data_IF_212807063999
#
_entry.id   IF_212807063999
#
_cell.length_a   1.000
_cell.length_b   1.000
_cell.length_c   1.000
_cell.angle_alpha   90.00
_cell.angle_beta   90.00
_cell.angle_gamma   90.00
#
_symmetry.space_group_name_H-M   'P 1'
#
loop_
_entity.id
_entity.type
_entity.pdbx_description
1 polymer ?
#
# COMPACT_ATOMS: atom_id res chain seq x y z
N UNK A 1 -11.34 -26.67 28.76
CA UNK A 1 -10.68 -26.41 27.68
C UNK A 1 -11.24 -24.72 26.78
N UNK A 2 -10.05 -23.72 26.38
CA UNK A 2 -10.89 -22.82 26.51
C UNK A 2 -11.65 -22.34 25.12
N UNK A 3 -11.58 -23.25 24.68
CA UNK A 3 -12.91 -23.22 23.41
C UNK A 3 -14.06 -23.47 23.64
N UNK A 4 -14.49 -23.81 24.89
CA UNK A 4 -15.76 -24.53 25.53
C UNK A 4 -16.35 -25.91 24.63
N UNK A 5 -15.36 -26.51 23.90
CA UNK A 5 -15.86 -27.58 23.56
C UNK A 5 -16.42 -29.03 24.16
N UNK A 6 -16.03 -29.05 25.40
CA UNK A 6 -16.38 -30.08 26.56
C UNK A 6 -17.52 -29.44 27.40
N UNK A 7 -17.90 -27.94 27.51
CA UNK A 7 -18.90 -27.55 28.15
C UNK A 7 -20.19 -27.59 27.77
N UNK A 8 -20.70 -28.70 27.77
CA UNK A 8 -21.73 -29.44 27.59
C UNK A 8 -22.33 -28.95 26.42
N UNK A 9 -24.00 -28.86 25.75
CA UNK A 9 -24.43 -28.66 24.45
C UNK A 9 -23.79 -27.26 23.70
N UNK A 10 -23.30 -27.67 22.98
CA UNK A 10 -23.19 -26.49 22.16
C UNK A 10 -23.52 -25.40 21.71
N UNK A 11 -25.00 -25.57 21.29
CA UNK A 11 -25.69 -24.60 21.22
C UNK A 11 -26.14 -23.80 22.44
N UNK A 12 -25.90 -24.02 23.56
CA UNK A 12 -26.20 -23.00 24.70
C UNK A 12 -24.11 -22.01 24.68
N UNK A 13 -23.88 -22.66 24.42
CA UNK A 13 -22.48 -22.03 24.16
C UNK A 13 -22.07 -20.74 23.90
N UNK A 14 -21.59 -19.54 24.27
CA UNK A 14 -21.15 -18.28 23.82
C UNK A 14 -21.42 -18.15 22.39
N UNK A 15 -20.80 -19.14 21.07
CA UNK A 15 -20.94 -18.81 19.83
C UNK A 15 -21.86 -20.66 19.13
N UNK A 16 -22.84 -21.20 20.20
CA UNK A 16 -23.72 -21.99 19.49
C UNK A 16 -24.81 -21.60 18.58
N UNK A 17 -25.12 -20.27 18.72
CA UNK A 17 -25.86 -19.69 17.80
C UNK A 17 -25.63 -19.33 16.37
N UNK A 18 -24.23 -19.01 16.23
CA UNK A 18 -23.66 -18.95 14.99
C UNK A 18 -24.27 -19.88 13.82
N UNK A 19 -24.76 -19.40 12.29
CA UNK A 19 -25.08 -20.63 11.62
C UNK A 19 -25.13 -20.03 10.50
N UNK A 20 -25.41 -20.58 9.29
CA UNK A 20 -25.58 -20.00 8.02
C UNK A 20 -26.11 -19.15 7.44
N UNK A 21 -27.05 -18.82 8.38
CA UNK A 21 -28.17 -17.28 8.23
C UNK A 21 -26.91 -16.18 8.70
N UNK A 22 -25.70 -16.10 9.21
CA UNK A 22 -25.08 -15.38 9.82
C UNK A 22 -23.65 -15.41 9.30
N UNK A 23 -23.91 -16.24 7.67
CA UNK A 23 -22.48 -15.81 6.45
C UNK A 23 -23.11 -15.12 5.33
N UNK A 24 -22.70 -14.65 4.73
CA UNK A 24 -23.01 -14.03 3.45
C UNK A 24 -24.28 -12.74 3.93
N UNK A 25 -23.59 -12.36 5.39
CA UNK A 25 -24.83 -11.13 5.18
C UNK A 25 -24.63 -9.78 3.90
N UNK A 26 -25.57 -8.88 4.15
CA UNK A 26 -25.21 -8.10 3.08
C UNK A 26 -24.07 -7.19 3.50
N UNK A 27 -24.08 -7.14 5.27
CA UNK A 27 -22.50 -6.45 5.72
C UNK A 27 -22.03 -6.80 5.58
N UNK A 28 -21.32 -7.99 5.77
CA UNK A 28 -20.08 -9.08 5.27
C UNK A 28 -20.07 -8.74 3.71
N UNK A 29 -20.70 -8.79 3.17
CA UNK A 29 -20.54 -8.31 1.48
C UNK A 29 -20.14 -6.78 1.65
N UNK A 30 -20.91 -5.96 1.81
CA UNK A 30 -20.57 -4.66 1.96
C UNK A 30 -19.02 -4.55 2.28
N UNK A 31 -18.66 -5.07 3.78
CA UNK A 31 -17.55 -5.24 4.54
C UNK A 31 -16.16 -5.32 3.70
N UNK A 32 -16.61 -6.53 2.58
CA UNK A 32 -15.67 -7.02 1.82
C UNK A 32 -15.06 -6.14 0.78
N UNK A 33 -16.43 -5.46 0.36
CA UNK A 33 -16.24 -4.19 -0.74
C UNK A 33 -15.44 -2.66 -0.22
N UNK A 34 -15.83 -2.68 1.18
CA UNK A 34 -15.45 -1.72 1.99
C UNK A 34 -13.88 -1.88 2.15
N UNK A 35 -13.57 -2.88 2.32
CA UNK A 35 -11.72 -3.08 2.20
C UNK A 35 -11.18 -2.87 0.88
N UNK A 36 -11.89 -3.45 0.21
CA UNK A 36 -11.50 -3.37 -1.66
C UNK A 36 -11.09 -1.66 -1.61
N UNK A 37 -12.11 -1.21 -1.20
CA UNK A 37 -11.88 0.57 -1.72
C UNK A 37 -10.92 0.96 -0.90
N UNK A 38 -11.30 0.78 0.24
CA UNK A 38 -9.53 1.44 1.20
C UNK A 38 -8.39 0.77 0.27
N UNK A 39 -7.91 -0.74 0.49
CA UNK A 39 -6.89 -1.04 -0.29
C UNK A 39 -6.84 -0.10 -1.45
N UNK A 40 -7.42 -0.19 -2.46
CA UNK A 40 -6.98 0.52 -4.12
C UNK A 40 -5.83 1.76 -3.49
N UNK A 41 -4.77 1.12 -4.30
CA UNK A 41 -3.88 2.83 -4.35
C UNK A 41 -3.89 3.47 -5.44
N UNK A 42 -3.69 4.33 -5.97
CA UNK A 42 -3.78 5.12 -7.17
C UNK A 42 -2.22 5.80 -6.98
N UNK A 43 -1.25 5.11 -7.61
CA UNK A 43 -0.41 5.52 -7.66
C UNK A 43 0.13 6.69 -8.86
N UNK A 44 -0.79 6.81 -9.81
CA UNK A 44 -0.56 7.79 -11.06
C UNK A 44 -1.63 8.51 -11.13
N UNK A 45 -1.96 9.91 -11.37
CA UNK A 45 -3.13 10.67 -11.81
C UNK A 45 -2.48 12.04 -12.19
N UNK A 46 -2.81 12.05 -14.30
CA UNK A 46 -2.62 13.33 -14.28
C UNK A 46 -3.99 13.89 -14.23
N UNK A 47 -3.73 15.21 -14.48
CA UNK A 47 -5.41 16.16 -13.83
C UNK A 47 -5.71 16.07 -15.46
N UNK A 48 -7.07 16.21 -14.36
CA UNK A 48 -8.58 15.69 -15.37
C UNK A 48 -8.62 14.03 -16.20
N UNK A 49 -7.61 13.04 -14.86
CA UNK A 49 -8.02 11.63 -15.71
C UNK A 49 -9.01 11.28 -15.16
N UNK A 50 -8.28 10.87 -13.35
CA UNK A 50 -9.71 9.92 -12.43
C UNK A 50 -10.12 11.04 -11.51
N UNK A 51 -11.03 11.53 -10.92
CA UNK A 51 -12.41 10.10 -11.37
C UNK A 51 -12.87 10.50 -12.75
N UNK A 52 -13.30 9.66 -13.26
CA UNK A 52 -14.27 9.78 -14.31
C UNK A 52 -15.86 9.81 -13.89
N UNK A 53 -16.62 10.59 -15.27
CA UNK A 53 -17.87 11.16 -14.51
C UNK A 53 -18.70 10.12 -15.95
N UNK A 54 -19.25 8.90 -15.71
CA UNK A 54 -20.24 7.88 -16.12
C UNK A 54 -21.24 8.96 -17.04
N UNK A 55 -21.28 10.36 -16.70
CA UNK A 55 -22.37 11.60 -17.91
C UNK A 55 -21.23 11.99 -19.21
N UNK A 56 -19.76 12.46 -18.63
CA UNK A 56 -19.47 12.84 -19.74
C UNK A 56 -18.87 11.93 -20.30
N UNK A 57 -18.41 10.38 -20.33
CA UNK A 57 -18.00 9.70 -21.41
C UNK A 57 -19.28 8.44 -21.67
N UNK A 58 -19.34 8.20 -22.92
CA UNK A 58 -20.63 7.16 -23.52
C UNK A 58 -20.01 5.96 -23.56
N UNK A 59 -18.83 5.62 -24.17
CA UNK A 59 -18.10 4.29 -24.00
C UNK A 59 -16.82 3.92 -23.47
N UNK A 60 -16.67 2.98 -22.82
CA UNK A 60 -15.51 2.51 -22.38
C UNK A 60 -14.64 1.26 -22.55
N UNK A 61 -13.84 1.26 -23.18
CA UNK A 61 -12.89 0.02 -23.47
C UNK A 61 -12.09 -0.81 -22.20
N UNK A 62 -12.49 -1.84 -22.33
CA UNK A 62 -12.20 -2.63 -21.14
C UNK A 62 -10.82 -3.59 -21.45
N UNK A 63 -9.63 -3.80 -21.40
CA UNK A 63 -8.73 -4.38 -21.65
C UNK A 63 -8.12 -5.35 -20.61
N UNK A 64 -7.53 -6.67 -20.99
CA UNK A 64 -6.51 -7.16 -20.15
C UNK A 64 -7.01 -8.70 -19.73
N UNK A 65 -5.34 -9.31 -18.74
CA UNK A 65 -5.93 -10.93 -18.99
C UNK A 65 -6.66 -10.71 -17.34
N UNK A 66 -6.58 -9.69 -16.55
CA UNK A 66 -7.17 -9.67 -15.62
C UNK A 66 -8.36 -8.69 -15.50
N UNK A 67 -9.61 -8.51 -16.56
CA UNK A 67 -10.32 -7.76 -16.70
C UNK A 67 -11.63 -9.01 -16.56
N UNK A 68 -11.88 -9.91 -16.59
CA UNK A 68 -13.15 -10.28 -16.45
C UNK A 68 -12.47 -11.92 -15.76
N UNK A 69 -12.54 -11.71 -14.84
CA UNK A 69 -11.36 -12.79 -13.56
C UNK A 69 -12.18 -12.87 -12.35
N UNK A 70 -12.56 -14.05 -11.94
CA UNK A 70 -13.13 -14.43 -10.45
C UNK A 70 -11.98 -14.82 -9.44
N UNK A 71 -11.23 -15.71 -9.66
CA UNK A 71 -10.37 -16.51 -9.23
C UNK A 71 -9.01 -15.60 -9.12
N UNK A 72 -8.53 -14.72 -10.00
CA UNK A 72 -7.31 -13.82 -9.86
C UNK A 72 -7.49 -13.11 -8.10
N UNK A 73 -8.85 -12.44 -8.40
CA UNK A 73 -9.08 -11.51 -7.74
C UNK A 73 -9.18 -11.79 -5.64
N UNK A 74 -8.96 -13.31 -5.59
CA UNK A 74 -9.18 -13.82 -3.90
C UNK A 74 -8.12 -14.83 -3.63
N UNK A 75 -7.00 -14.25 -4.74
CA UNK A 75 -5.68 -14.66 -4.11
C UNK A 75 -5.18 -15.99 -3.55
N UNK A 76 -4.90 -16.55 -2.31
CA UNK A 76 -4.87 -18.12 -1.92
C UNK A 76 -5.41 -17.78 -0.60
N UNK A 77 -5.80 -19.80 0.01
CA UNK A 77 -6.15 -19.87 0.87
C UNK A 77 -7.52 -19.30 1.37
N UNK A 78 -8.40 -19.45 -0.09
CA UNK A 78 -9.62 -18.91 -0.23
C UNK A 78 -10.31 -19.93 0.15
N UNK A 79 -12.13 -19.57 0.30
CA UNK A 79 -13.21 -20.10 0.20
C UNK A 79 -13.74 -20.06 -0.87
N UNK A 80 -15.00 -20.55 -1.10
CA UNK A 80 -15.73 -20.20 -1.81
C UNK A 80 -16.73 -18.78 -1.69
N UNK A 81 -17.01 -17.73 -2.17
CA UNK A 81 -16.85 -16.40 -1.41
C UNK A 81 -18.40 -16.58 -2.25
N UNK A 82 -19.21 -16.29 -1.70
CA UNK A 82 -20.58 -15.55 -1.47
C UNK A 82 -21.31 -15.77 -3.18
N UNK A 83 -20.76 -14.21 -3.54
CA UNK A 83 -20.80 -13.56 -4.84
C UNK A 83 -19.29 -13.26 -5.39
N UNK A 84 -19.19 -12.86 -6.58
CA UNK A 84 -18.06 -12.22 -7.46
C UNK A 84 -19.36 -11.01 -8.25
N UNK A 85 -17.90 -9.98 -8.28
CA UNK A 85 -17.96 -8.97 -9.21
C UNK A 85 -16.83 -8.60 -10.05
N UNK A 86 -16.94 -9.15 -11.27
CA UNK A 86 -15.45 -8.99 -11.53
C UNK A 86 -15.30 -7.80 -12.70
N UNK A 87 -14.22 -7.16 -12.87
CA UNK A 87 -13.54 -5.71 -12.92
C UNK A 87 -14.59 -5.42 -14.75
N UNK A 88 -14.97 -6.29 -15.19
CA UNK A 88 -15.38 -5.71 -16.19
C UNK A 88 -17.06 -5.86 -15.86
N UNK A 89 -17.71 -6.52 -15.16
CA UNK A 89 -18.85 -5.99 -14.27
C UNK A 89 -18.92 -5.15 -13.79
N UNK A 90 -18.00 -5.09 -12.70
CA UNK A 90 -18.56 -3.46 -12.17
C UNK A 90 -18.16 -2.46 -12.99
N UNK A 91 -17.24 -2.14 -14.09
CA UNK A 91 -17.41 -1.36 -15.05
C UNK A 91 -18.43 -1.44 -15.96
N UNK A 92 -19.16 -2.12 -16.82
CA UNK A 92 -20.01 -2.33 -17.27
C UNK A 92 -21.19 -1.77 -16.60
N UNK A 93 -21.71 -2.27 -15.45
CA UNK A 93 -22.75 -1.41 -15.01
C UNK A 93 -22.74 0.18 -14.72
N UNK A 94 -21.50 0.50 -15.13
CA UNK A 94 -21.53 2.50 -15.15
C UNK A 94 -21.80 2.86 -16.58
N UNK A 95 -21.30 2.34 -17.71
CA UNK A 95 -20.84 3.13 -18.76
C UNK A 95 -21.15 1.54 -19.67
N UNK A 96 -21.28 2.31 -21.12
CA UNK A 96 -21.52 0.88 -22.05
C UNK A 96 -20.02 0.34 -22.55
N UNK A 97 -19.60 -0.53 -22.11
CA UNK A 97 -17.97 -1.16 -22.29
C UNK A 97 -18.09 -1.78 -23.75
N UNK A 98 -16.71 -1.92 -24.00
CA UNK A 98 -16.50 -3.16 -25.46
C UNK A 98 -15.12 -3.76 -24.52
N UNK A 99 -15.43 -4.79 -24.63
CA UNK A 99 -14.56 -6.02 -24.05
C UNK A 99 -13.34 -6.62 -24.93
N UNK A 100 -12.05 -6.67 -24.57
CA UNK A 100 -10.98 -7.71 -25.25
C UNK A 100 -10.15 -8.07 -24.29
N UNK A 101 -10.11 -9.41 -24.05
CA UNK A 101 -8.86 -9.81 -22.92
C UNK A 101 -7.29 -9.48 -23.24
N UNK A 102 -7.04 -9.06 -24.72
CA UNK A 102 -5.61 -8.59 -24.94
C UNK A 102 -4.83 -9.55 -25.16
N UNK A 103 -5.14 -10.92 -23.88
CA UNK A 103 -4.47 -11.91 -24.05
C UNK A 103 -4.80 -12.81 -23.61
N UNK A 104 -4.50 -13.92 -23.75
CA UNK A 104 -5.76 -15.35 -23.14
C UNK A 104 -5.74 -15.63 -21.52
N UNK A 105 -4.23 -15.43 -20.92
CA UNK A 105 -4.59 -15.32 -19.30
C UNK A 105 -3.05 -14.22 -19.10
N UNK A 106 -2.92 -14.53 -17.91
CA UNK A 106 -1.61 -13.76 -17.31
C UNK A 106 -0.17 -13.65 -17.66
N UNK A 107 0.39 -15.11 -18.21
CA UNK A 107 1.26 -15.36 -18.59
C UNK A 107 1.95 -14.30 -19.91
N UNK A 108 0.31 -13.98 -20.70
CA UNK A 108 0.60 -12.91 -21.63
C UNK A 108 1.62 -13.75 -22.79
N UNK A 109 1.75 -14.85 -23.43
CA UNK A 109 2.52 -15.41 -24.18
C UNK A 109 2.02 -14.78 -25.65
N UNK A 110 1.43 -14.41 -26.06
CA UNK A 110 0.91 -13.71 -27.29
C UNK A 110 -0.29 -12.98 -27.24
N UNK A 111 -0.20 -11.07 -27.53
CA UNK A 111 -0.96 -10.52 -27.31
C UNK A 111 -2.13 -10.58 -28.75
N UNK A 112 -3.15 -10.14 -28.44
CA UNK A 112 -4.54 -9.89 -29.56
C UNK A 112 -4.29 -8.24 -29.52
N UNK A 113 -3.18 -7.98 -30.14
CA UNK A 113 -2.44 -6.11 -30.29
C UNK A 113 -4.22 -5.63 -31.41
N UNK A 114 -4.25 -5.87 -32.56
CA UNK A 114 -5.26 -5.76 -32.94
C UNK A 114 -6.61 -5.02 -33.03
N UNK A 115 -7.34 -6.18 -32.18
CA UNK A 115 -8.38 -5.88 -31.54
C UNK A 115 -8.26 -4.74 -30.18
N UNK A 116 -7.49 -5.44 -29.07
CA UNK A 116 -7.29 -3.94 -28.47
C UNK A 116 -6.75 -2.65 -29.23
N UNK A 117 -6.02 -2.72 -29.79
CA UNK A 117 -6.37 -1.13 -30.02
C UNK A 117 -7.20 -0.75 -30.96
N UNK A 118 -7.96 -1.25 -31.75
CA UNK A 118 -9.40 -1.25 -32.56
C UNK A 118 -10.43 -0.86 -31.24
N UNK A 119 -10.74 -1.85 -30.32
CA UNK A 119 -12.06 -1.14 -29.59
C UNK A 119 -11.42 0.60 -28.31
N UNK A 120 -10.04 0.51 -28.47
CA UNK A 120 -9.06 1.40 -27.67
C UNK A 120 -9.71 2.95 -28.27
N UNK A 121 -9.80 2.79 -29.71
CA UNK A 121 -9.43 3.75 -30.77
C UNK A 121 -10.88 4.56 -30.57
N UNK A 122 -12.31 3.62 -30.56
CA UNK A 122 -13.68 3.64 -30.60
C UNK A 122 -14.03 4.23 -29.22
N UNK A 123 -13.29 4.00 -28.10
CA UNK A 123 -14.01 4.37 -27.00
C UNK A 123 -13.34 6.14 -26.33
N UNK A 124 -14.56 6.41 -25.40
CA UNK A 124 -14.32 7.70 -25.23
C UNK A 124 -13.02 7.52 -23.91
N UNK A 125 -12.81 6.00 -23.26
CA UNK A 125 -11.76 6.32 -22.50
C UNK A 125 -11.51 4.55 -22.51
N UNK A 126 -10.09 4.32 -21.85
CA UNK A 126 -9.68 3.02 -21.67
C UNK A 126 -9.14 2.41 -20.20
N UNK A 127 -9.63 1.21 -19.58
CA UNK A 127 -9.20 0.56 -18.67
C UNK A 127 -8.39 -0.62 -19.34
N UNK A 128 -7.24 -1.02 -18.54
CA UNK A 128 -6.39 -2.13 -18.81
C UNK A 128 -6.23 -2.49 -17.63
N UNK A 129 -6.66 -3.64 -17.31
CA UNK A 129 -6.71 -4.69 -16.16
C UNK A 129 -5.63 -5.86 -16.26
N UNK A 130 -4.16 -5.38 -15.84
CA UNK A 130 -2.98 -6.42 -16.02
C UNK A 130 -2.63 -6.66 -14.78
N UNK A 131 -1.64 -7.53 -14.74
CA UNK A 131 -0.82 -8.14 -13.73
C UNK A 131 -0.52 -9.79 -13.43
N UNK A 132 -0.94 -9.98 -12.47
CA UNK A 132 -0.46 -11.72 -11.89
C UNK A 132 -1.59 -12.26 -11.44
N UNK A 133 -1.63 -13.77 -11.42
CA UNK A 133 -2.18 -14.62 -10.28
C UNK A 133 -1.23 -15.21 -9.84
N UNK A 134 -2.02 -16.53 -9.43
CA UNK A 134 -1.43 -17.34 -9.02
C UNK A 134 -0.35 -18.67 -9.32
N UNK A 135 -0.41 -18.47 -11.01
CA UNK A 135 0.56 -19.67 -11.76
C UNK A 135 1.58 -18.78 -11.81
N UNK A 136 2.08 -17.61 -11.45
CA UNK A 136 3.51 -16.75 -10.84
C UNK A 136 3.77 -16.44 -9.88
N UNK A 137 3.03 -16.13 -8.90
CA UNK A 137 3.20 -15.99 -7.44
C UNK A 137 2.20 -16.77 -6.92
N UNK A 138 2.71 -17.54 -5.70
CA UNK A 138 2.27 -18.64 -4.83
C UNK A 138 3.43 -19.27 -3.94
N UNK A 139 2.06 -20.02 -3.02
CA UNK A 139 3.20 -20.96 -2.10
C UNK A 139 3.97 -21.61 -2.57
N UNK A 140 5.55 -21.83 -2.30
CA UNK A 140 6.29 -22.90 -3.06
C UNK A 140 6.58 -22.34 -4.44
N UNK A 141 6.10 -21.16 -5.12
CA UNK A 141 6.55 -20.13 -5.72
C UNK A 141 7.30 -18.66 -6.21
N UNK A 142 7.68 -18.30 -5.84
CA UNK A 142 9.07 -17.41 -6.23
C UNK A 142 8.40 -17.05 -7.62
N UNK A 143 8.75 -15.67 -7.71
CA UNK A 143 8.77 -14.70 -8.79
C UNK A 143 10.30 -14.60 -9.19
N UNK A 144 10.51 -14.83 -10.40
CA UNK A 144 12.32 -15.12 -10.58
C UNK A 144 12.50 -13.91 -11.20
N UNK A 145 11.26 -12.78 -11.46
CA UNK A 145 11.74 -11.37 -11.94
C UNK A 145 10.54 -10.67 -11.51
N UNK A 146 10.94 -9.12 -11.26
CA UNK A 146 9.79 -8.81 -10.83
C UNK A 146 8.91 -7.21 -12.32
N UNK A 147 9.35 -8.06 -13.43
CA UNK A 147 8.71 -7.44 -14.83
C UNK A 147 7.13 -7.89 -14.91
N UNK A 148 6.28 -7.17 -15.57
CA UNK A 148 4.79 -7.81 -16.10
C UNK A 148 5.08 -8.36 -16.99
N UNK A 149 4.53 -9.86 -16.75
CA UNK A 149 4.68 -10.89 -17.60
C UNK A 149 4.78 -11.02 -18.79
N UNK A 150 5.79 -11.64 -20.24
CA UNK A 150 5.17 -12.30 -21.39
C UNK A 150 5.06 -10.75 -22.12
N UNK A 151 3.92 -10.65 -22.91
CA UNK A 151 3.82 -9.69 -23.69
C UNK A 151 2.85 -8.27 -23.22
N UNK A 152 2.12 -8.20 -21.98
CA UNK A 152 1.45 -7.08 -21.42
C UNK A 152 2.03 -6.34 -21.45
N UNK A 153 3.71 -5.47 -21.12
CA UNK A 153 4.06 -4.57 -21.62
C UNK A 153 3.75 -3.55 -22.95
N UNK A 154 3.92 -4.91 -24.20
CA UNK A 154 3.39 -4.26 -25.42
C UNK A 154 2.27 -3.73 -25.49
N UNK A 155 1.12 -5.13 -24.96
CA UNK A 155 -0.63 -4.50 -24.71
C UNK A 155 -0.32 -3.49 -24.38
N UNK A 156 0.22 -2.78 -22.95
CA UNK A 156 -0.40 -1.61 -22.47
C UNK A 156 -0.24 0.00 -23.33
N UNK A 157 1.41 -0.41 -24.06
CA UNK A 157 2.16 0.17 -24.63
C UNK A 157 1.44 0.72 -26.27
N UNK A 158 0.59 -0.61 -26.83
CA UNK A 158 0.27 -0.29 -28.23
C UNK A 158 -1.35 0.27 -27.90
N UNK A 159 -1.78 -0.10 -27.06
CA UNK A 159 -3.32 0.54 -26.43
C UNK A 159 -3.06 1.67 -26.12
N UNK A 160 -1.85 1.63 -25.33
CA UNK A 160 -2.24 3.39 -24.88
C UNK A 160 -2.00 4.77 -26.04
N UNK A 161 -1.09 4.03 -26.81
CA UNK A 161 -0.99 4.89 -28.03
C UNK A 161 -2.21 5.03 -29.27
N UNK A 162 -2.78 3.89 -29.37
CA UNK A 162 -4.39 3.70 -29.86
C UNK A 162 -5.47 5.09 -29.12
N UNK A 163 -5.18 4.86 -27.91
CA UNK A 163 -6.51 5.32 -27.55
C UNK A 163 -6.54 6.73 -27.28
N UNK A 164 -7.74 7.49 -27.13
CA UNK A 164 -7.95 8.78 -27.62
C UNK A 164 -7.75 9.68 -26.29
N UNK A 165 -9.11 9.15 -25.28
CA UNK A 165 -9.27 9.49 -24.18
C UNK A 165 -8.10 9.12 -23.13
N UNK A 166 -8.72 9.32 -21.68
CA UNK A 166 -8.11 8.99 -20.62
C UNK A 166 -7.76 7.00 -20.65
N UNK A 167 -6.57 6.85 -20.48
CA UNK A 167 -6.06 5.60 -20.12
C UNK A 167 -6.09 5.46 -18.64
N UNK A 168 -6.42 4.34 -18.14
CA UNK A 168 -6.09 3.66 -16.66
C UNK A 168 -5.56 2.60 -16.72
N UNK A 169 -3.93 2.55 -16.23
CA UNK A 169 -3.51 1.27 -16.16
C UNK A 169 -4.22 0.29 -14.58
N UNK A 170 -4.72 -0.89 -14.66
CA UNK A 170 -4.95 -0.84 -13.07
C UNK A 170 -4.09 -2.97 -13.03
N UNK A 171 -3.27 -2.32 -12.01
CA UNK A 171 -3.00 -3.47 -11.95
C UNK A 171 -2.86 -4.46 -10.57
N UNK A 172 -3.23 -5.75 -11.28
CA UNK A 172 -3.64 -6.75 -10.17
C UNK A 172 -3.07 -7.75 -9.68
N UNK A 173 -2.22 -7.71 -8.72
CA UNK A 173 -1.01 -8.72 -8.06
C UNK A 173 -0.50 -8.06 -6.48
N UNK A 174 -0.41 -9.64 -5.76
CA UNK A 174 0.32 -9.28 -4.57
C UNK A 174 1.88 -8.42 -4.53
N UNK A 175 2.49 -8.99 -5.64
CA UNK A 175 4.01 -8.19 -5.50
C UNK A 175 3.63 -7.22 -6.43
N UNK A 176 5.14 -5.96 -6.09
CA UNK A 176 5.16 -5.26 -6.86
C UNK A 176 5.95 -5.28 -8.31
N UNK A 177 5.84 -4.38 -9.32
CA UNK A 177 6.54 -4.48 -10.26
C UNK A 177 6.94 -3.12 -10.86
N UNK A 178 8.50 -3.56 -11.70
CA UNK A 178 9.19 -2.76 -12.64
C UNK A 178 8.56 -2.00 -13.75
N UNK A 179 7.57 -1.20 -13.29
CA UNK A 179 6.41 -0.42 -14.27
C UNK A 179 6.82 0.91 -14.95
N UNK A 180 8.15 1.14 -15.19
CA UNK A 180 8.74 2.18 -14.99
C UNK A 180 8.65 2.97 -16.31
N UNK A 181 8.39 1.83 -17.60
CA UNK A 181 7.99 2.47 -19.15
C UNK A 181 6.68 2.83 -18.77
N UNK A 182 5.48 2.13 -18.13
CA UNK A 182 3.86 3.05 -18.26
C UNK A 182 4.20 4.06 -17.39
N UNK A 183 4.88 4.33 -16.06
CA UNK A 183 4.28 5.30 -14.86
C UNK A 183 5.36 6.55 -16.27
N UNK A 184 6.01 6.50 -16.68
CA UNK A 184 6.87 7.88 -17.19
C UNK A 184 6.05 7.88 -18.95
N UNK A 185 5.21 7.25 -18.94
CA UNK A 185 3.81 7.34 -20.58
C UNK A 185 3.52 8.40 -20.03
N UNK A 186 3.21 9.43 -20.51
CA UNK A 186 2.22 10.23 -20.36
C UNK A 186 0.58 10.44 -21.36
N UNK A 187 0.61 9.31 -22.14
CA UNK A 187 -0.58 8.41 -22.46
C UNK A 187 -1.42 7.40 -21.30
N UNK A 188 -0.49 7.01 -20.07
CA UNK A 188 -1.02 6.27 -19.79
C UNK A 188 -1.38 7.59 -18.14
N UNK A 189 -2.92 7.51 -18.45
CA UNK A 189 -3.23 8.83 -17.34
C UNK A 189 -3.24 8.53 -15.92
N UNK A 190 -3.33 7.35 -15.83
CA UNK A 190 -3.64 7.12 -13.96
C UNK A 190 -2.71 5.61 -14.04
N UNK A 191 -2.61 5.20 -13.21
CA UNK A 191 -2.00 3.70 -12.26
C UNK A 191 -2.78 3.88 -11.08
N UNK A 192 -3.24 2.40 -11.31
CA UNK A 192 -3.71 1.78 -9.79
C UNK A 192 -3.46 0.75 -9.30
N UNK A 193 -3.05 0.62 -8.38
CA UNK A 193 -2.47 -1.28 -7.84
C UNK A 193 -3.76 -1.45 -7.03
N UNK A 194 -4.59 -2.51 -6.97
CA UNK A 194 -6.00 -3.13 -6.30
C UNK A 194 -5.45 -4.48 -5.76
N UNK A 195 -4.33 -4.99 -5.34
CA UNK A 195 -3.75 -5.86 -4.33
C UNK A 195 -4.24 -7.50 -5.33
N UNK A 196 -5.09 -7.96 -4.26
CA UNK A 196 -5.53 -8.95 -4.42
C UNK A 196 -7.50 -8.46 -3.99
N UNK A 197 -8.40 -7.42 -5.09
CA UNK A 197 -9.49 -7.17 -4.37
C UNK A 197 -10.54 -8.12 -4.06
N UNK A 198 -10.60 -9.24 -3.93
CA UNK A 198 -10.99 -9.78 -3.30
C UNK A 198 -12.92 -10.23 -3.72
N UNK A 199 -14.00 -10.64 -3.31
CA UNK A 199 -14.92 -11.17 -4.09
C UNK A 199 -16.10 -9.97 -4.60
N UNK A 200 -16.02 -8.63 -4.23
CA UNK A 200 -16.59 -7.59 -4.66
C UNK A 200 -15.57 -6.35 -5.55
N UNK A 201 -14.12 -7.23 -5.71
CA UNK A 201 -13.12 -6.53 -5.92
C UNK A 201 -13.92 -5.46 -7.11
N UNK A 202 -14.28 -6.34 -8.30
CA UNK A 202 -14.35 -5.03 -9.29
C UNK A 202 -15.57 -4.04 -9.14
N UNK A 203 -16.22 -4.02 -8.36
CA UNK A 203 -17.37 -3.30 -7.90
C UNK A 203 -16.26 -1.70 -7.11
N UNK A 204 -15.51 -2.66 -6.28
CA UNK A 204 -14.32 -1.27 -5.49
C UNK A 204 -13.84 -0.29 -6.53
N UNK A 205 -12.99 -1.26 -7.45
CA UNK A 205 -12.44 -0.57 -9.02
C UNK A 205 -13.41 0.54 -9.71
N UNK A 206 -14.41 -0.38 -9.77
CA UNK A 206 -15.37 0.84 -10.51
C UNK A 206 -15.83 2.16 -9.35
N UNK A 207 -15.92 1.66 -8.48
CA UNK A 207 -15.91 2.94 -7.42
C UNK A 207 -15.28 4.00 -7.20
N UNK A 208 -13.75 3.60 -7.55
CA UNK A 208 -12.57 4.66 -7.45
C UNK A 208 -12.70 4.94 -8.58
N UNK A 209 -12.22 4.70 -9.96
CA UNK A 209 -12.45 4.71 -11.07
C UNK A 209 -13.60 6.36 -11.67
N UNK A 210 -14.88 5.34 -10.96
CA UNK A 210 -15.38 6.75 -11.29
C UNK A 210 -16.57 7.64 -9.83
N UNK A 211 -15.41 7.86 -9.17
CA UNK A 211 -15.70 9.00 -8.16
C UNK A 211 -16.67 8.35 -7.23
N UNK A 212 -16.80 7.26 -6.94
CA UNK A 212 -18.24 7.37 -6.09
C UNK A 212 -17.22 6.91 -4.52
N UNK A 213 -16.01 6.50 -4.71
CA UNK A 213 -15.03 6.32 -3.66
C UNK A 213 -13.98 7.24 -3.85
N UNK A 214 -13.51 7.95 -2.97
CA UNK A 214 -12.04 8.96 -2.92
C UNK A 214 -10.68 7.88 -2.51
N UNK A 215 -9.64 6.96 -3.39
CA UNK A 215 -9.13 5.91 -3.07
C UNK A 215 -7.62 6.71 -1.85
N UNK A 216 -7.48 5.65 -0.83
CA UNK A 216 -6.99 6.65 0.52
C UNK A 216 -5.76 5.03 1.01
N UNK A 217 -5.80 4.36 -0.21
CA UNK A 217 -4.83 3.20 0.08
C UNK A 217 -3.21 3.50 -0.12
N UNK A 218 -2.95 3.13 0.59
CA UNK A 218 -1.09 3.36 0.68
C UNK A 218 -0.09 2.05 0.08
N UNK A 219 0.66 2.17 -0.50
CA UNK A 219 1.91 1.02 -0.81
C UNK A 219 2.15 0.29 0.72
N UNK A 220 2.04 -1.29 0.66
CA UNK A 220 2.33 -1.30 2.32
C UNK A 220 4.03 -2.06 2.14
N UNK A 221 4.77 -1.88 0.59
CA UNK A 221 5.45 -2.64 -0.15
C UNK A 221 6.59 -1.22 -0.84
N UNK A 222 7.56 -1.59 -0.61
CA UNK A 222 8.34 -0.91 -2.16
C UNK A 222 8.90 -1.42 -3.24
N UNK A 223 8.17 -1.11 -4.17
CA UNK A 223 8.52 -1.09 -6.06
C UNK A 223 9.68 -0.94 -6.54
N UNK A 224 10.13 -1.97 -6.63
CA UNK A 224 11.67 -2.20 -7.20
C UNK A 224 11.77 -1.67 -8.46
N UNK A 225 12.98 -1.34 -9.10
CA UNK A 225 13.66 -1.65 -10.73
C UNK A 225 13.95 -3.09 -10.22
N UNK A 226 13.56 -3.52 -12.02
CA UNK A 226 14.21 -4.84 -12.04
C UNK A 226 15.53 -5.52 -11.33
N UNK A 227 16.52 -4.24 -12.00
CA UNK A 227 18.03 -4.13 -11.59
C UNK A 227 18.34 -4.58 -10.21
N UNK A 228 17.00 -4.48 -9.42
CA UNK A 228 17.42 -4.57 -7.69
C UNK A 228 17.33 -6.59 -7.52
N UNK A 229 16.49 -6.98 -8.29
CA UNK A 229 16.51 -8.69 -8.48
C UNK A 229 17.20 -8.90 -9.10
N UNK A 230 18.26 -8.01 -10.36
CA UNK A 230 19.37 -8.73 -10.78
C UNK A 230 20.56 -8.78 -10.07
N UNK A 231 21.19 -8.08 -8.93
CA UNK A 231 21.75 -7.48 -8.16
C UNK A 231 21.73 -8.19 -6.70
N UNK A 232 20.54 -8.58 -6.28
CA UNK A 232 20.32 -8.75 -4.85
C UNK A 232 20.20 -10.27 -4.78
N UNK A 233 20.35 -11.30 -4.31
CA UNK A 233 20.35 -12.73 -3.97
C UNK A 233 19.17 -12.46 -3.08
N UNK A 234 17.91 -13.72 -3.50
CA UNK A 234 16.83 -13.58 -2.81
C UNK A 234 16.81 -14.61 -2.01
N UNK A 235 18.05 -15.27 -1.12
CA UNK A 235 18.68 -16.01 -0.17
C UNK A 235 19.29 -15.33 1.01
N UNK A 236 19.50 -13.98 0.37
CA UNK A 236 20.43 -12.98 1.23
C UNK A 236 19.41 -12.09 2.20
N UNK A 237 19.91 -12.33 3.45
CA UNK A 237 18.88 -12.25 4.50
C UNK A 237 19.28 -10.74 5.12
N UNK A 238 20.70 -10.55 4.52
CA UNK A 238 21.00 -9.10 4.90
C UNK A 238 20.07 -7.91 4.98
N UNK A 239 19.50 -7.18 5.86
CA UNK A 239 18.70 -6.07 5.70
C UNK A 239 19.45 -4.53 5.38
N UNK A 240 20.74 -4.42 6.16
CA UNK A 240 21.59 -3.52 5.48
C UNK A 240 22.15 -3.40 4.46
N UNK A 241 21.99 -2.07 3.69
CA UNK A 241 23.47 -1.83 2.38
C UNK A 241 24.78 -2.16 3.13
N UNK A 242 25.23 -3.00 2.28
CA UNK A 242 27.29 -2.99 2.41
C UNK A 242 27.14 -2.25 1.23
N UNK A 243 28.38 -1.48 1.76
CA UNK A 243 29.04 -0.66 0.30
C UNK A 243 30.11 -1.36 -0.65
N UNK A 244 31.02 -2.43 0.74
CA UNK A 244 31.87 -2.80 -0.28
C UNK A 244 31.98 -3.98 -0.75
N UNK A 245 30.44 -4.91 -0.56
CA UNK A 245 29.95 -5.49 -1.86
C UNK A 245 29.21 -5.22 -3.04
N UNK A 246 28.84 -3.98 -2.73
CA UNK A 246 27.58 -3.12 -3.46
C UNK A 246 26.01 -3.48 -3.13
N UNK A 247 26.11 -4.17 -1.94
CA UNK A 247 24.89 -4.88 -1.63
C UNK A 247 23.91 -3.57 -1.11
N UNK A 248 23.09 -3.09 -1.63
CA UNK A 248 21.94 -2.04 -1.20
C UNK A 248 20.89 -1.93 -0.26
N UNK A 249 20.77 -2.73 0.17
CA UNK A 249 19.79 -3.22 1.52
C UNK A 249 18.38 -3.79 1.17
N UNK A 250 17.99 -3.70 2.17
CA UNK A 250 16.18 -4.30 1.80
C UNK A 250 15.26 -3.09 2.64
N UNK A 251 13.72 -3.12 1.72
CA UNK A 251 13.02 -2.49 2.11
C UNK A 251 13.24 -1.33 2.17
N UNK A 252 11.96 -0.39 2.51
CA UNK A 252 12.45 1.28 2.76
C UNK A 252 13.38 1.80 4.16
N UNK A 253 13.22 0.93 4.68
CA UNK A 253 14.65 0.89 6.28
C UNK A 253 15.63 1.28 5.49
N UNK A 254 16.09 0.90 4.72
CA UNK A 254 17.63 0.36 4.15
C UNK A 254 18.11 0.49 3.10
N UNK A 255 16.93 0.32 2.04
CA UNK A 255 17.61 0.12 0.92
C UNK A 255 17.93 1.93 -0.09
N UNK A 256 19.24 1.69 -0.35
CA UNK A 256 19.57 3.11 -0.69
C UNK A 256 19.47 3.32 -2.16
N UNK A 257 18.70 2.28 -3.13
CA UNK A 257 19.00 2.64 -4.47
C UNK A 257 17.52 3.07 -4.52
N UNK A 258 17.32 2.94 -6.41
CA UNK A 258 16.22 3.71 -6.89
C UNK A 258 14.86 2.75 -6.94
N UNK A 259 13.76 3.70 -6.52
CA UNK A 259 12.42 2.88 -6.37
C UNK A 259 11.55 3.55 -8.00
N UNK A 260 10.49 2.75 -7.92
CA UNK A 260 9.58 3.08 -9.09
C UNK A 260 8.39 3.29 -7.76
N UNK A 261 8.10 2.90 -7.30
CA UNK A 261 7.32 3.61 -6.01
C UNK A 261 7.83 3.22 -4.51
N UNK A 262 7.62 4.12 -3.20
CA UNK A 262 8.25 3.92 -2.22
C UNK A 262 6.84 3.08 -1.33
N UNK A 263 7.48 2.80 -0.27
CA UNK A 263 6.45 2.51 0.93
C UNK A 263 5.47 4.08 1.37
N UNK A 264 4.12 3.55 1.26
CA UNK A 264 3.78 4.45 1.67
C UNK A 264 3.32 5.33 0.28
N UNK A 265 3.33 5.05 -0.62
CA UNK A 265 3.27 5.98 -1.82
C UNK A 265 1.53 5.61 -1.96
N UNK A 266 0.55 6.67 -2.52
CA UNK A 266 -0.69 6.77 -2.97
C UNK A 266 -1.21 8.27 -3.09
N UNK A 267 -2.22 8.05 -3.93
CA UNK A 267 -2.55 9.61 -3.72
C UNK A 267 -4.17 9.71 -3.64
N UNK A 268 -4.78 10.58 -3.48
CA UNK A 268 -6.18 10.76 -3.38
C UNK A 268 -6.65 11.62 -4.57
N UNK A 269 -8.04 11.33 -4.56
CA UNK A 269 -9.15 12.85 -5.58
C UNK A 269 -8.86 14.40 -5.09
N UNK A 270 -8.18 14.26 -3.45
CA UNK A 270 -8.32 15.84 -3.14
C UNK A 270 -6.53 15.49 -2.15
N UNK A 271 -6.35 16.48 -1.78
CA UNK A 271 -5.13 17.55 -1.06
C UNK A 271 -5.35 17.41 0.34
N UNK A 272 -4.41 17.17 0.95
CA UNK A 272 -4.35 17.05 2.45
C UNK A 272 -2.71 17.64 3.03
N UNK A 273 -3.18 18.55 3.47
CA UNK A 273 -1.84 19.32 4.07
C UNK A 273 -1.71 19.23 5.84
N UNK A 274 -0.60 18.65 6.32
CA UNK A 274 -0.22 18.54 7.57
C UNK A 274 0.08 19.49 8.44
N UNK A 275 -0.42 20.23 9.45
CA UNK A 275 0.09 21.08 10.75
C UNK A 275 0.44 20.23 12.31
N UNK A 276 1.80 20.42 12.54
CA UNK A 276 2.39 20.08 14.27
C UNK A 276 1.21 20.84 15.07
N UNK A 277 0.66 20.19 16.12
CA UNK A 277 0.19 21.07 16.69
C UNK A 277 0.74 20.83 17.89
N UNK A 278 1.64 19.51 18.81
CA UNK A 278 2.26 19.26 19.68
C UNK A 278 3.05 18.47 18.96
N UNK A 279 4.31 18.58 19.64
CA UNK A 279 5.20 17.55 19.79
C UNK A 279 6.40 17.62 20.61
N UNK A 280 7.20 17.10 21.81
CA UNK A 280 8.07 17.58 22.57
C UNK A 280 9.87 17.82 21.24
N UNK A 281 10.81 18.64 22.18
CA UNK A 281 11.71 19.11 21.69
C UNK A 281 12.84 18.41 21.71
N UNK A 282 12.34 17.61 23.25
CA UNK A 282 13.92 16.85 23.61
C UNK A 282 12.78 15.55 25.08
N UNK A 283 13.31 14.53 25.20
CA UNK A 283 13.30 13.81 26.04
C UNK A 283 14.01 12.96 26.74
N UNK A 284 13.83 12.69 27.93
CA UNK A 284 15.27 12.42 28.81
C UNK A 284 14.29 11.04 28.84
N UNK A 285 15.73 10.02 29.12
CA UNK A 285 15.37 8.70 29.38
C UNK A 285 16.32 8.70 30.85
N UNK A 286 15.35 8.17 31.49
CA UNK A 286 16.00 8.45 33.35
C UNK A 286 16.73 6.79 33.26
N UNK A 287 17.91 7.39 34.04
CA UNK A 287 18.92 6.38 34.02
C UNK A 287 19.68 6.31 35.30
N UNK A 288 19.95 5.11 36.05
CA UNK A 288 20.43 5.72 37.73
C UNK A 288 21.57 6.78 37.84
N UNK A 289 21.82 7.03 38.94
CA UNK A 289 22.99 7.72 38.94
C UNK A 289 24.45 7.37 38.34
N UNK A 290 24.66 6.04 38.95
CA UNK A 290 26.01 5.16 38.47
C UNK A 290 26.09 5.00 37.24
N UNK A 291 25.48 5.18 36.36
CA UNK A 291 25.31 4.51 35.28
C UNK A 291 26.61 5.03 34.62
N UNK A 292 27.46 4.58 33.52
CA UNK A 292 27.86 4.64 32.83
C UNK A 292 27.89 5.80 31.56
N UNK A 293 26.72 5.96 31.32
CA UNK A 293 26.75 6.94 30.41
C UNK A 293 26.85 8.52 30.73
N UNK A 294 26.91 8.43 32.25
CA UNK A 294 26.51 9.98 32.78
C UNK A 294 28.24 10.46 32.76
N UNK A 295 28.69 9.42 33.03
CA UNK A 295 30.23 9.88 33.15
C UNK A 295 31.17 9.80 30.89
N UNK A 296 30.28 8.69 30.74
CA UNK A 296 31.12 8.94 29.13
C UNK A 296 29.64 9.02 27.88
N UNK A 297 30.41 9.29 26.89
CA UNK A 297 29.62 10.00 25.97
C UNK A 297 29.02 8.49 25.07
N UNK A 298 27.75 7.86 25.93
CA UNK A 298 27.41 7.11 24.85
C UNK A 298 26.18 7.71 23.76
N UNK A 299 26.62 6.55 23.05
CA UNK A 299 25.59 7.03 21.26
C UNK A 299 24.60 6.42 21.45
N UNK A 300 24.18 5.23 22.28
CA UNK A 300 22.78 4.23 22.94
C UNK A 300 22.61 3.89 24.08
N UNK A 301 21.22 3.81 24.66
CA UNK A 301 20.99 3.38 25.66
C UNK A 301 20.60 2.28 25.56
N UNK A 302 20.23 0.86 27.03
CA UNK A 302 19.89 -0.13 26.86
C UNK A 302 18.09 0.22 26.77
N UNK A 303 17.09 -0.59 26.02
CA UNK A 303 15.58 -0.31 25.83
C UNK A 303 15.08 -1.19 27.11
N UNK A 304 15.79 -0.89 28.66
CA UNK A 304 14.95 -1.88 29.50
C UNK A 304 14.07 -1.26 29.95
N UNK A 305 12.81 -2.34 30.24
CA UNK A 305 11.60 -2.18 30.86
C UNK A 305 11.51 -1.04 32.19
N UNK A 306 12.48 -1.02 33.13
CA UNK A 306 12.69 -0.34 34.27
C UNK A 306 12.77 1.32 33.85
N UNK A 307 13.94 1.69 32.84
CA UNK A 307 14.50 2.87 32.47
C UNK A 307 13.11 3.25 31.68
N UNK A 308 12.27 2.58 31.25
CA UNK A 308 11.56 2.91 29.55
C UNK A 308 9.50 2.89 30.76
N UNK A 309 9.85 2.55 32.07
CA UNK A 309 8.51 2.73 32.42
C UNK A 309 7.61 4.32 32.30
N UNK A 310 6.15 4.15 31.70
CA UNK A 310 5.62 5.10 31.15
C UNK A 310 6.32 6.22 30.28
N UNK A 311 7.47 5.69 30.02
CA UNK A 311 8.31 6.61 28.84
C UNK A 311 8.12 7.23 27.67
N UNK A 312 6.82 7.74 27.49
CA UNK A 312 6.02 8.06 26.41
C UNK A 312 5.49 9.78 25.98
N UNK A 313 5.30 9.86 25.29
CA UNK A 313 5.26 11.10 24.37
C UNK A 313 4.00 11.59 23.69
N UNK A 314 3.41 12.26 23.45
CA UNK A 314 2.34 12.70 22.55
C UNK A 314 2.74 13.33 21.38
N UNK A 315 2.30 13.07 19.93
CA UNK A 315 2.55 13.78 19.03
C UNK A 315 0.76 14.37 18.56
N UNK A 316 0.60 15.43 18.41
CA UNK A 316 -0.92 16.13 17.91
C UNK A 316 -0.88 16.78 16.21
N UNK A 317 -1.43 15.92 15.28
CA UNK A 317 -1.26 17.06 14.18
C UNK A 317 -2.78 17.12 13.81
N UNK A 318 -2.69 18.25 13.31
CA UNK A 318 -4.11 18.52 12.30
C UNK A 318 -3.59 17.95 11.10
N UNK A 319 -4.68 17.40 10.23
CA UNK A 319 -4.94 17.15 8.91
C UNK A 319 -6.02 17.72 8.45
N UNK A 320 -5.81 19.11 7.38
CA UNK A 320 -6.30 19.45 6.82
C UNK A 320 -6.44 18.73 5.30
N UNK A 321 -7.79 19.12 4.78
CA UNK A 321 -8.33 18.42 3.19
C UNK A 321 -8.56 20.48 2.65
N UNK A 322 -7.55 20.65 1.96
CA UNK A 322 -7.03 21.63 1.17
C UNK A 322 -8.38 21.32 -0.08
N UNK A 323 -9.18 20.30 -0.67
CA UNK A 323 -9.41 20.23 -1.88
C UNK A 323 -11.22 20.17 -1.63
N UNK A 324 -11.51 19.93 -2.81
CA UNK A 324 -13.64 19.91 -2.73
C UNK A 324 -13.95 19.19 -2.65
N UNK A 325 -12.98 17.82 -2.69
CA UNK A 325 -13.46 16.34 -2.40
C UNK A 325 -13.28 16.01 -1.19
N UNK A 326 -14.25 15.21 -0.22
CA UNK A 326 -14.31 14.21 1.42
C UNK A 326 -13.59 13.61 0.27
N UNK A 327 -12.96 12.92 1.66
CA UNK A 327 -11.88 11.63 1.35
C UNK A 327 -11.14 11.26 3.28
N UNK A 328 -10.91 9.42 2.89
CA UNK A 328 -9.96 9.67 3.86
C UNK A 328 -8.39 10.00 3.56
N UNK A 329 -7.87 9.85 4.83
CA UNK A 329 -6.21 9.94 4.69
C UNK A 329 -5.56 9.32 5.49
N UNK A 330 -4.32 8.32 5.55
CA UNK A 330 -3.70 7.37 6.04
C UNK A 330 -2.67 8.22 6.32
N UNK A 331 -2.47 8.89 7.61
CA UNK A 331 -1.07 9.67 8.22
C UNK A 331 -0.20 8.46 8.80
N UNK A 332 1.18 8.77 8.08
CA UNK A 332 2.21 7.77 9.17
C UNK A 332 3.17 8.49 9.57
N UNK A 333 3.13 8.33 10.92
CA UNK A 333 4.76 8.87 11.22
C UNK A 333 5.68 7.88 11.83
N UNK A 334 6.64 8.16 10.68
CA UNK A 334 8.04 7.69 10.62
C UNK A 334 8.85 8.30 11.84
N UNK A 335 10.14 7.76 11.84
CA UNK A 335 11.58 8.51 12.87
C UNK A 335 12.42 8.23 11.54
N UNK A 336 13.35 8.74 11.78
CA UNK A 336 15.00 8.43 11.36
C UNK A 336 15.47 9.03 12.46
N UNK A 337 16.39 8.18 12.95
CA UNK A 337 17.54 8.03 14.17
C UNK A 337 18.64 8.43 13.97
N UNK A 338 19.67 9.16 14.42
CA UNK A 338 21.08 9.20 14.96
C UNK A 338 21.57 7.88 13.95
N UNK A 339 22.61 8.06 12.51
CA UNK A 339 23.49 7.22 12.89
C UNK A 339 24.41 6.39 13.96
N UNK A 340 23.60 5.38 14.76
CA UNK A 340 24.33 4.29 15.17
C UNK A 340 24.05 2.82 14.95
N UNK A 341 24.76 1.62 15.37
CA UNK A 341 24.58 0.13 15.06
C UNK A 341 24.04 0.49 14.02
N UNK A 342 24.40 0.53 12.37
CA UNK A 342 23.81 0.88 11.39
C UNK A 342 22.41 0.97 11.34
N UNK A 343 21.97 2.03 11.63
CA UNK A 343 20.49 2.38 12.16
C UNK A 343 19.86 2.12 10.59
N UNK A 344 18.33 2.19 10.31
CA UNK A 344 17.39 2.35 9.56
C UNK A 344 17.61 3.92 9.55
N UNK A 345 17.92 4.33 7.66
CA UNK A 345 17.17 5.82 7.32
C UNK A 345 16.04 6.35 7.43
N UNK A 346 14.96 5.07 8.33
CA UNK A 346 13.39 5.47 8.42
C UNK A 346 12.74 4.30 9.05
N UNK A 347 12.00 4.13 9.38
CA UNK A 347 11.28 3.47 10.34
C UNK A 347 9.96 4.09 10.56
N UNK A 348 8.74 3.45 10.00
CA UNK A 348 7.56 3.68 10.68
C UNK A 348 7.04 3.24 12.25
N UNK A 349 6.24 4.48 12.76
CA UNK A 349 6.41 4.02 14.37
C UNK A 349 4.70 3.99 14.24
N UNK A 350 4.22 4.49 13.58
CA UNK A 350 2.40 4.18 13.70
C UNK A 350 1.37 4.81 12.44
N UNK A 351 0.34 4.54 12.35
CA UNK A 351 -0.19 5.12 11.41
C UNK A 351 -1.77 5.26 11.42
N UNK A 352 -2.70 6.31 11.57
CA UNK A 352 -3.54 6.42 11.28
C UNK A 352 -4.36 6.91 10.12
N UNK A 353 -5.68 6.54 10.31
CA UNK A 353 -6.37 6.81 9.13
C UNK A 353 -7.66 7.44 9.26
N UNK A 354 -8.07 8.65 9.07
CA UNK A 354 -8.68 10.03 9.01
C UNK A 354 -9.94 10.46 8.23
N UNK A 355 -11.10 10.43 8.39
CA UNK A 355 -11.84 10.98 7.15
C UNK A 355 -12.14 12.41 7.42
N UNK A 356 -11.64 13.36 6.36
CA UNK A 356 -11.59 14.39 6.56
C UNK A 356 -12.86 15.03 5.52
N UNK A 357 -13.75 16.16 6.10
CA UNK A 357 -14.84 16.43 4.51
C UNK A 357 -13.83 17.19 4.01
N UNK A 358 -14.27 18.03 2.88
CA UNK A 358 -14.07 18.96 2.12
C UNK A 358 -13.71 20.07 2.82
N UNK A 359 -12.60 21.09 2.56
CA UNK A 359 -12.31 21.86 3.09
C UNK A 359 -12.09 22.53 5.04
N UNK A 360 -12.72 21.29 5.38
CA UNK A 360 -12.40 20.87 6.75
C UNK A 360 -11.07 20.32 7.56
N UNK A 361 -10.72 20.07 8.41
CA UNK A 361 -9.29 19.41 9.34
C UNK A 361 -9.75 18.47 10.40
N UNK A 362 -9.20 17.93 10.46
CA UNK A 362 -9.22 16.88 12.01
C UNK A 362 -8.06 16.63 12.67
N UNK A 363 -7.97 16.39 14.07
CA UNK A 363 -7.36 15.95 14.57
C UNK A 363 -6.70 14.51 15.04
N UNK A 364 -5.07 14.19 14.64
CA UNK A 364 -4.59 12.86 14.60
C UNK A 364 -3.62 12.76 15.72
N UNK A 365 -3.74 11.75 16.52
CA UNK A 365 -2.88 11.88 17.95
C UNK A 365 -2.24 10.51 17.75
N UNK A 366 -0.78 10.54 18.09
CA UNK A 366 0.20 9.88 18.27
C UNK A 366 0.35 9.52 19.46
N UNK A 367 0.93 8.34 20.21
CA UNK A 367 1.30 8.21 21.71
C UNK A 367 2.68 7.45 21.09
N UNK A 368 3.87 7.94 21.25
CA UNK A 368 4.92 7.29 21.15
C UNK A 368 5.76 6.74 22.22
N UNK A 369 6.18 5.69 22.45
CA UNK A 369 6.66 5.35 23.75
C UNK A 369 8.30 5.02 22.54
N UNK A 370 8.88 5.57 23.79
CA UNK A 370 10.66 6.08 23.49
C UNK A 370 11.37 4.92 23.25
N UNK A 371 11.46 3.53 24.66
CA UNK A 371 11.75 2.84 23.95
C UNK A 371 10.96 1.49 23.39
N UNK A 372 10.26 1.05 22.89
CA UNK A 372 9.42 0.64 22.31
C UNK A 372 9.47 0.89 20.30
N UNK A 373 9.41 2.27 20.14
CA UNK A 373 9.09 2.81 18.75
C UNK A 373 10.27 3.90 18.23
N UNK A 374 11.35 4.08 19.43
CA UNK A 374 12.39 4.77 18.82
C UNK A 374 13.63 3.64 18.81
N UNK A 375 13.63 2.54 19.66
CA UNK A 375 14.72 1.83 19.76
C UNK A 375 14.91 1.01 18.50
N UNK A 376 16.44 0.67 18.47
CA UNK A 376 17.32 0.30 17.09
C UNK A 376 17.56 -1.10 18.02
N UNK A 377 18.51 -2.12 17.21
CA UNK A 377 18.97 -3.23 17.43
C UNK A 377 20.26 -3.41 17.01
N UNK A 378 21.09 -3.23 18.15
CA UNK A 378 22.42 -3.46 18.20
C UNK A 378 23.23 -4.77 17.32
N UNK A 379 24.65 -4.95 17.13
CA UNK A 379 25.42 -5.52 16.75
C UNK A 379 24.94 -6.80 17.34
N UNK A 380 24.65 -7.49 18.50
CA UNK A 380 24.56 -8.28 19.61
C UNK A 380 23.21 -8.68 19.30
N UNK A 381 22.14 -7.81 18.84
CA UNK A 381 20.50 -8.34 18.99
C UNK A 381 20.02 -7.45 19.87
N UNK A 382 20.21 -6.81 20.75
CA UNK A 382 20.09 -5.93 21.75
C UNK A 382 19.10 -4.83 21.33
N UNK A 383 18.13 -4.35 21.75
CA UNK A 383 17.13 -3.71 22.10
C UNK A 383 17.85 -2.34 22.34
N UNK A 384 18.03 -0.96 21.85
CA UNK A 384 18.80 0.12 21.96
C UNK A 384 18.03 0.98 22.02
N UNK A 385 18.02 2.53 22.92
CA UNK A 385 17.64 3.73 22.42
C UNK A 385 18.97 4.30 21.53
N UNK A 386 18.41 4.90 20.43
CA UNK A 386 19.85 6.31 19.73
C UNK A 386 19.63 7.49 20.74
N UNK A 387 20.64 7.73 21.60
CA UNK A 387 20.84 9.18 21.74
C UNK A 387 21.40 10.41 21.00
N UNK A 388 20.55 11.34 20.90
CA UNK A 388 20.91 12.55 20.29
C UNK A 388 19.80 12.93 19.16
N UNK A 389 20.01 13.40 18.06
CA UNK A 389 19.04 13.82 17.17
C UNK A 389 18.23 13.22 16.27
N UNK A 390 16.85 12.56 17.09
CA UNK A 390 16.24 12.04 15.55
C UNK A 390 15.07 12.90 15.00
N UNK A 391 14.94 12.69 13.74
CA UNK A 391 13.60 13.25 12.79
C UNK A 391 12.85 12.51 13.35
N UNK A 392 11.47 13.31 13.29
CA UNK A 392 9.85 12.61 13.04
C UNK A 392 9.26 13.25 11.88
N UNK A 393 8.60 12.31 11.19
CA UNK A 393 8.61 12.57 9.83
C UNK A 393 6.66 11.99 9.74
N UNK A 394 6.07 13.16 8.66
CA UNK A 394 4.34 13.04 8.28
C UNK A 394 4.93 13.77 7.00
N UNK A 395 4.70 12.80 6.27
CA UNK A 395 4.90 13.38 4.89
C UNK A 395 5.79 14.09 4.64
N UNK A 396 5.60 15.67 4.14
CA UNK A 396 6.80 16.40 3.82
C UNK A 396 6.89 17.30 5.21
N UNK A 397 6.24 17.60 6.70
CA UNK A 397 6.57 17.42 7.64
C UNK A 397 7.42 17.19 8.38
N UNK A 398 8.42 17.40 8.86
CA UNK A 398 9.58 17.26 10.04
C UNK A 398 9.34 17.83 11.36
N UNK A 399 9.72 16.80 12.27
CA UNK A 399 10.16 17.57 13.85
C UNK A 399 11.53 17.12 14.22
N UNK A 400 12.47 17.70 14.83
CA UNK A 400 13.63 17.40 15.44
C UNK A 400 13.27 17.31 17.02
N UNK A 401 13.64 15.85 17.69
CA UNK A 401 13.31 15.16 18.76
C UNK A 401 14.97 14.73 19.17
N UNK A 402 15.34 15.26 20.37
CA UNK A 402 16.61 15.38 20.81
C UNK A 402 16.45 14.16 21.97
N UNK A 403 16.60 13.07 21.96
CA UNK A 403 16.67 11.97 22.99
C UNK A 403 17.88 11.82 23.54
N UNK A 404 17.92 12.26 24.64
CA UNK A 404 18.89 12.08 26.52
C UNK A 404 18.61 11.33 27.15
N UNK A 405 20.07 11.19 28.04
CA UNK A 405 19.94 10.69 29.45
C UNK A 405 19.70 12.04 30.54
#
# INVERSE_FOLDING_TARGET
MRLGFFDGNPSKAIYGKLGPKDVCTSEHQELAREAARQGIVLLKNSKGSLPLSPTAIKTLAVIGPNANVTKTMIGNYEGTPCKYTTPLQGLTALVATTYSSGCSNVACGTAQIDEAKKIAAAADATVLIVGIDQSIEAEGRDRVNIQLPGQQPLLITEVAKASKGNVILVVMSGGGFDISFAKNDDKITSILWVGYPGEAGGAAIADVIFGFYNPSGRLPMTWYPQSYVDKVPMTNMNMRPDPASGYPGRTYRFYTGETIYTFGDGLSYTQFNHHLVQAPKSVSIPIEEGHSCHSSKCKSVDAVQESCQNLAFDIHLRVNNAGNISGSHTVFLFSSPPSVHNSPQKHLLGFEKVFVTAKAEALVRFKVDVCKDLSIVDELGTRKVALGLHVLHVGSLKHSLNVRI
#
